data_IF_836866671158
#
_entry.id   IF_836866671158
#
_cell.length_a   1.000
_cell.length_b   1.000
_cell.length_c   1.000
_cell.angle_alpha   90.00
_cell.angle_beta   90.00
_cell.angle_gamma   90.00
#
_symmetry.space_group_name_H-M   'P 1'
#
loop_
_entity.id
_entity.type
_entity.pdbx_description
1 polymer ?
#
# COMPACT_ATOMS: atom_id res chain seq x y z
N UNK A 1 5.58 9.35 -13.79
CA UNK A 1 5.08 9.06 -12.16
C UNK A 1 5.33 10.24 -11.65
N UNK A 2 4.92 9.82 -10.12
CA UNK A 2 4.58 10.57 -8.87
C UNK A 2 6.33 11.34 -8.38
N UNK A 3 7.45 10.66 -8.67
CA UNK A 3 8.73 10.94 -8.48
C UNK A 3 9.24 11.82 -9.51
N UNK A 4 9.14 11.76 -10.58
CA UNK A 4 8.94 12.57 -11.96
C UNK A 4 8.28 14.26 -11.57
N UNK A 5 7.36 14.00 -11.26
CA UNK A 5 6.63 15.26 -11.20
C UNK A 5 6.99 16.38 -9.76
N UNK A 6 7.33 15.50 -9.03
CA UNK A 6 8.14 16.06 -7.91
C UNK A 6 9.38 16.44 -8.13
N UNK A 7 10.09 16.12 -9.36
CA UNK A 7 11.68 16.19 -9.49
C UNK A 7 11.28 17.58 -10.29
N UNK A 8 10.12 17.57 -11.08
CA UNK A 8 10.12 18.89 -12.52
C UNK A 8 9.78 20.20 -12.01
N UNK A 9 8.58 19.28 -10.45
CA UNK A 9 8.67 20.62 -9.86
C UNK A 9 9.56 21.30 -8.90
N UNK A 10 10.33 20.87 -8.61
CA UNK A 10 11.64 21.20 -7.90
C UNK A 10 13.25 21.90 -8.23
N UNK A 11 13.39 21.29 -10.06
CA UNK A 11 13.86 21.95 -10.78
C UNK A 11 12.67 23.21 -11.39
N UNK A 12 11.54 23.23 -11.74
CA UNK A 12 11.30 24.35 -12.08
C UNK A 12 11.31 25.84 -11.33
N UNK A 13 11.09 25.52 -9.98
CA UNK A 13 11.34 26.13 -8.68
C UNK A 13 13.27 26.54 -8.67
N UNK A 14 13.73 25.99 -9.42
CA UNK A 14 14.99 26.02 -8.70
C UNK A 14 15.10 27.22 -9.95
N UNK A 15 14.76 26.70 -11.41
CA UNK A 15 15.09 27.63 -12.51
C UNK A 15 14.38 29.20 -12.55
N UNK A 16 13.32 29.04 -11.78
CA UNK A 16 13.03 30.45 -11.24
C UNK A 16 13.07 31.04 -10.47
N UNK A 17 14.09 30.86 -9.60
CA UNK A 17 14.72 31.23 -8.60
C UNK A 17 13.55 31.47 -7.02
N UNK A 18 12.51 30.60 -7.07
CA UNK A 18 11.79 30.33 -6.36
C UNK A 18 11.73 29.82 -4.94
N UNK A 19 12.01 30.41 -3.67
CA UNK A 19 12.19 29.86 -2.83
C UNK A 19 11.00 28.48 -2.02
N UNK A 20 11.66 27.76 -1.55
CA UNK A 20 10.93 26.32 -1.60
C UNK A 20 10.88 26.25 0.03
N UNK A 21 9.75 25.89 0.71
CA UNK A 21 9.51 25.62 2.16
C UNK A 21 9.49 23.74 1.98
N UNK A 22 11.28 22.80 1.56
CA UNK A 22 10.79 21.43 2.18
C UNK A 22 9.70 20.49 3.23
N UNK A 23 9.37 20.83 3.56
CA UNK A 23 8.16 20.58 4.86
C UNK A 23 6.87 20.71 4.15
N UNK A 24 6.20 21.49 3.27
CA UNK A 24 5.14 22.03 2.45
C UNK A 24 4.97 20.87 1.47
N UNK A 25 6.37 20.59 1.02
CA UNK A 25 6.75 19.89 -0.58
C UNK A 25 6.23 18.92 -0.30
N UNK A 26 6.68 18.23 0.86
CA UNK A 26 6.78 16.74 1.60
C UNK A 26 5.68 16.33 1.97
N UNK A 27 4.40 17.95 2.72
CA UNK A 27 3.30 17.46 3.20
C UNK A 27 1.97 17.46 1.84
N UNK A 28 2.42 17.84 1.11
CA UNK A 28 1.58 18.49 -0.39
C UNK A 28 1.47 17.05 -1.20
N UNK A 29 2.90 16.40 -1.57
CA UNK A 29 3.22 15.30 -2.05
C UNK A 29 2.67 13.85 -0.64
N UNK A 30 2.61 14.32 0.01
CA UNK A 30 2.32 12.67 0.70
C UNK A 30 0.68 13.06 0.80
N UNK A 31 -0.21 13.86 0.46
CA UNK A 31 -1.70 14.57 0.87
C UNK A 31 -1.75 13.87 -1.03
N UNK A 32 -1.35 14.25 -1.71
CA UNK A 32 -1.44 13.70 -2.90
C UNK A 32 -1.88 12.59 -3.26
N UNK A 33 -0.80 11.91 -2.49
CA UNK A 33 -0.62 10.63 -2.55
C UNK A 33 -1.95 9.33 -2.04
N UNK A 34 -2.10 10.09 -0.85
CA UNK A 34 -3.27 9.51 0.30
C UNK A 34 -4.37 9.99 -0.45
N UNK A 35 -4.85 10.93 -1.37
CA UNK A 35 -5.91 11.28 -1.69
C UNK A 35 -6.18 10.70 -2.95
N UNK A 36 -5.64 10.28 -3.82
CA UNK A 36 -5.42 9.40 -4.99
C UNK A 36 -5.52 7.66 -4.63
N UNK A 37 -5.45 7.53 -3.90
CA UNK A 37 -5.52 5.95 -2.53
C UNK A 37 -6.52 5.79 -2.11
N UNK A 38 -6.99 7.03 -1.38
CA UNK A 38 -8.75 6.69 -0.69
C UNK A 38 -8.96 6.68 -1.70
N UNK A 39 -9.06 7.61 -3.32
CA UNK A 39 -10.29 7.87 -3.95
C UNK A 39 -10.29 6.33 -4.88
N UNK A 40 -9.30 5.88 -4.67
CA UNK A 40 -9.27 4.41 -5.80
C UNK A 40 -9.32 3.45 -5.18
N UNK A 41 -9.55 3.02 -3.48
CA UNK A 41 -10.34 2.23 -2.46
C UNK A 41 -11.85 2.49 -2.49
N UNK A 42 -12.01 3.69 -2.27
CA UNK A 42 -13.43 4.00 -2.48
C UNK A 42 -14.34 3.96 -3.94
N UNK A 43 -13.88 4.14 -4.97
CA UNK A 43 -14.27 3.46 -6.14
C UNK A 43 -14.35 2.38 -6.20
N UNK A 44 -13.63 1.16 -6.07
CA UNK A 44 -13.05 -0.19 -5.70
C UNK A 44 -14.54 -0.79 -4.30
N UNK A 45 -14.70 0.00 -3.74
CA UNK A 45 -15.33 -0.58 -3.03
C UNK A 45 -16.97 -0.25 -3.20
N UNK A 46 -17.36 0.82 -4.38
CA UNK A 46 -18.53 1.28 -4.79
C UNK A 46 -18.93 -0.39 -5.64
N UNK A 47 -18.00 -0.22 -6.76
CA UNK A 47 -18.05 -0.91 -7.98
C UNK A 47 -18.19 -2.58 -7.91
N UNK A 48 -17.22 -2.69 -6.46
CA UNK A 48 -17.23 -4.45 -5.94
C UNK A 48 -18.34 -4.60 -5.03
N UNK A 49 -19.22 -3.65 -4.45
CA UNK A 49 -19.98 -3.51 -3.41
C UNK A 49 -19.30 -4.38 -2.18
N UNK A 50 -18.40 -4.12 -1.56
CA UNK A 50 -17.43 -4.95 -1.15
C UNK A 50 -17.60 -4.77 0.63
N UNK A 51 -18.04 -5.27 1.09
CA UNK A 51 -18.62 -5.25 2.73
C UNK A 51 -17.13 -4.95 4.08
N UNK A 52 -16.33 -5.47 2.74
CA UNK A 52 -15.20 -5.47 4.27
C UNK A 52 -13.95 -5.00 3.08
N UNK A 53 -12.61 -4.48 3.36
CA UNK A 53 -11.92 -3.54 2.93
C UNK A 53 -10.72 -3.34 3.91
N UNK A 54 -9.39 -3.81 3.23
CA UNK A 54 -8.50 -4.34 3.85
C UNK A 54 -6.97 -3.71 3.39
N UNK A 55 -6.14 -3.00 4.01
CA UNK A 55 -4.96 -2.66 3.19
C UNK A 55 -4.03 -3.24 3.80
N UNK A 56 -2.88 -3.80 2.92
CA UNK A 56 -1.16 -4.31 3.80
C UNK A 56 -0.25 -3.71 2.80
N UNK A 57 1.17 -3.88 3.55
CA UNK A 57 2.17 -3.93 2.23
C UNK A 57 2.85 -2.70 3.13
N UNK A 58 3.55 -1.86 3.06
CA UNK A 58 5.06 -0.83 3.38
C UNK A 58 3.98 0.70 3.74
N UNK A 59 3.24 1.01 2.59
CA UNK A 59 2.56 2.10 2.61
C UNK A 59 1.48 1.92 3.09
N UNK A 60 0.74 1.24 3.18
CA UNK A 60 -0.41 0.98 5.00
C UNK A 60 0.36 1.29 6.19
N UNK A 61 1.49 1.40 6.26
CA UNK A 61 1.59 2.18 7.38
C UNK A 61 1.56 3.70 7.57
N UNK A 62 1.66 3.84 5.95
CA UNK A 62 1.18 5.41 6.45
C UNK A 62 -0.30 6.20 7.10
N UNK A 63 0.04 7.17 8.22
CA UNK A 63 -0.70 7.09 9.08
C UNK A 63 -2.10 8.30 8.17
N UNK A 64 -1.43 8.98 7.65
CA UNK A 64 -2.96 10.02 6.88
C UNK A 64 -3.79 8.82 5.68
N UNK A 65 -3.02 8.24 4.62
CA UNK A 65 -3.74 7.03 4.26
C UNK A 65 -4.62 6.21 5.48
N UNK A 66 -3.90 5.70 6.41
CA UNK A 66 -4.98 4.61 6.72
C UNK A 66 -6.25 5.28 7.71
N UNK A 67 -6.03 6.86 8.30
CA UNK A 67 -6.78 7.56 8.63
C UNK A 67 -7.79 7.94 7.43
N UNK A 68 -7.86 8.32 6.33
CA UNK A 68 -8.45 8.48 5.10
C UNK A 68 -9.20 7.27 4.99
N UNK A 69 -8.56 5.95 4.27
CA UNK A 69 -9.55 5.30 4.27
C UNK A 69 -10.18 4.48 5.16
N UNK A 70 -9.88 4.61 6.58
CA UNK A 70 -10.80 4.32 7.77
C UNK A 70 -12.10 5.40 7.77
N UNK A 71 -12.18 6.43 7.49
CA UNK A 71 -13.05 7.40 7.74
C UNK A 71 -14.11 6.97 6.56
N UNK A 72 -13.43 7.00 5.40
CA UNK A 72 -14.46 6.43 4.21
C UNK A 72 -14.63 5.23 4.49
N UNK A 73 -14.04 4.27 4.77
CA UNK A 73 -14.81 2.63 5.02
C UNK A 73 -16.17 3.07 6.00
N UNK A 74 -15.90 3.85 7.51
CA UNK A 74 -16.92 4.22 8.09
C UNK A 74 -18.12 4.86 7.44
N UNK A 75 -17.67 6.08 6.83
CA UNK A 75 -18.89 6.28 6.17
C UNK A 75 -20.19 5.69 4.92
N UNK A 76 -19.29 4.16 5.01
CA UNK A 76 -19.95 3.29 3.95
C UNK A 76 -20.14 2.39 4.76
N UNK A 77 -20.36 2.54 5.99
CA UNK A 77 -20.48 1.00 6.26
C UNK A 77 -19.81 -0.04 6.44
N UNK A 78 -18.60 0.28 5.89
CA UNK A 78 -17.48 -1.02 5.14
C UNK A 78 -16.84 -1.23 6.63
N UNK A 79 -16.26 -2.36 6.66
CA UNK A 79 -15.10 -3.03 7.44
C UNK A 79 -14.05 -2.77 6.97
N UNK A 80 -13.22 -2.35 7.85
CA UNK A 80 -11.69 -1.77 7.32
C UNK A 80 -10.81 -2.58 8.33
N UNK A 81 -9.98 -2.99 8.05
CA UNK A 81 -9.10 -3.68 8.24
C UNK A 81 -7.52 -3.61 7.89
N UNK A 82 -6.53 -3.53 8.66
CA UNK A 82 -5.05 -3.53 8.68
C UNK A 82 -4.27 -4.21 9.57
N UNK A 83 -2.94 -4.63 9.52
CA UNK A 83 -2.01 -4.69 10.15
C UNK A 83 -1.27 -4.20 10.61
N UNK A 84 -0.85 -4.60 12.13
CA UNK A 84 0.13 -3.47 13.10
C UNK A 84 1.35 -3.08 11.60
N UNK A 85 1.63 -1.59 12.31
CA UNK A 85 2.85 -1.18 11.37
C UNK A 85 4.00 -1.86 11.49
N UNK A 86 4.61 -2.60 12.40
CA UNK A 86 5.78 -3.51 12.06
C UNK A 86 5.32 -4.76 11.09
N UNK A 87 4.23 -5.01 11.18
CA UNK A 87 3.71 -6.24 10.05
C UNK A 87 3.19 -6.06 8.80
N UNK A 88 3.64 -4.42 8.42
CA UNK A 88 3.33 -3.82 7.29
C UNK A 88 4.44 -3.99 6.16
N UNK A 89 6.15 -4.20 6.41
CA UNK A 89 6.81 -4.84 5.85
C UNK A 89 7.00 -5.62 5.66
N UNK A 90 8.01 -6.63 4.95
CA UNK A 90 8.69 -7.51 5.09
C UNK A 90 9.01 -8.24 6.50
N UNK A 91 8.63 -9.50 6.82
CA UNK A 91 8.83 -9.75 8.24
C UNK A 91 8.75 -11.55 8.19
N UNK A 92 9.34 -11.99 8.93
CA UNK A 92 9.44 -13.69 9.07
C UNK A 92 8.18 -14.24 9.16
N UNK A 93 6.88 -13.65 9.99
CA UNK A 93 5.76 -13.76 10.18
C UNK A 93 4.38 -13.80 8.96
N UNK A 94 5.02 -13.22 8.51
CA UNK A 94 4.10 -13.41 7.23
C UNK A 94 4.47 -14.83 6.23
N UNK A 95 5.99 -14.84 6.10
CA UNK A 95 6.07 -15.99 5.35
C UNK A 95 5.91 -17.27 6.04
N UNK A 96 6.00 -17.42 7.52
CA UNK A 96 5.55 -18.71 8.29
C UNK A 96 4.16 -18.78 8.31
N UNK A 97 2.92 -17.48 8.72
CA UNK A 97 1.83 -17.99 8.01
C UNK A 97 1.40 -18.75 7.23
N UNK A 98 1.74 -17.85 5.58
CA UNK A 98 1.71 -18.59 4.57
C UNK A 98 2.09 -20.01 4.16
N UNK A 99 3.77 -19.88 4.76
CA UNK A 99 3.99 -21.75 4.75
C UNK A 99 3.19 -22.56 5.50
N UNK A 100 2.29 -22.15 6.59
CA UNK A 100 1.59 -22.80 7.53
C UNK A 100 -0.16 -23.09 7.28
N UNK A 101 -0.44 -22.78 6.27
CA UNK A 101 -1.85 -22.84 5.50
C UNK A 101 -1.32 -24.12 4.24
N UNK A 102 0.00 -23.65 3.57
CA UNK A 102 0.29 -24.51 2.40
C UNK A 102 0.64 -25.67 3.04
N UNK A 103 1.14 -26.03 4.40
CA UNK A 103 1.26 -27.14 4.79
C UNK A 103 -0.05 -27.72 4.98
N UNK A 104 -1.38 -27.12 5.34
CA UNK A 104 -2.32 -27.94 5.77
C UNK A 104 -2.92 -28.27 4.62
N UNK A 105 -3.09 -27.21 3.51
CA UNK A 105 -3.19 -27.63 2.01
C UNK A 105 -2.98 -28.84 1.72
N UNK A 106 -1.85 -29.13 1.60
CA UNK A 106 -0.79 -30.43 1.31
C UNK A 106 0.18 -30.51 0.67
N UNK A 107 0.58 -29.12 0.24
CA UNK A 107 1.76 -28.76 -0.33
C UNK A 107 3.08 -28.76 0.25
N UNK A 108 3.96 -29.65 -0.61
CA UNK A 108 5.22 -29.95 -0.07
C UNK A 108 5.78 -29.92 -1.24
N UNK A 109 7.54 -29.46 -1.01
CA UNK A 109 8.38 -29.45 -1.43
C UNK A 109 9.50 -30.75 -1.36
N UNK A 110 9.82 -30.95 -2.21
CA UNK A 110 11.47 -31.80 -2.44
C UNK A 110 12.60 -30.86 -1.94
N UNK A 111 14.04 -31.25 -2.20
CA UNK A 111 15.29 -31.11 -1.99
C UNK A 111 15.37 -29.94 -3.37
N UNK A 112 14.70 -30.38 -4.42
CA UNK A 112 14.86 -29.48 -5.68
C UNK A 112 14.23 -28.06 -5.49
N UNK A 113 13.95 -27.73 -4.68
CA UNK A 113 12.76 -26.39 -4.30
C UNK A 113 13.74 -25.56 -4.63
N UNK A 114 13.40 -24.50 -5.61
CA UNK A 114 14.45 -23.29 -5.98
C UNK A 114 13.92 -21.99 -5.87
N UNK A 115 14.16 -20.71 -5.69
CA UNK A 115 13.26 -19.75 -6.12
C UNK A 115 13.19 -19.09 -7.28
N UNK A 116 12.04 -19.16 -7.56
CA UNK A 116 11.49 -18.05 -8.91
C UNK A 116 11.26 -16.67 -8.70
N UNK A 117 12.21 -15.89 -9.59
CA UNK A 117 12.06 -14.61 -9.54
C UNK A 117 10.58 -14.44 -10.25
N UNK A 118 9.95 -13.31 -10.19
CA UNK A 118 9.20 -12.96 -10.51
C UNK A 118 7.52 -13.64 -10.85
N UNK A 119 7.64 -14.83 -10.11
CA UNK A 119 6.19 -16.00 -10.05
C UNK A 119 4.48 -14.65 -10.58
N UNK A 120 3.50 -15.08 -10.63
CA UNK A 120 2.76 -14.29 -10.81
C UNK A 120 1.45 -14.48 -9.54
N UNK A 121 0.89 -14.00 -9.21
CA UNK A 121 0.23 -14.00 -8.50
C UNK A 121 -0.72 -14.91 -8.30
N UNK A 122 -0.66 -16.33 -7.45
CA UNK A 122 -1.79 -17.66 -7.99
C UNK A 122 -0.78 -18.45 -8.46
N UNK A 123 0.26 -18.14 -9.75
CA UNK A 123 0.98 -19.27 -9.99
C UNK A 123 1.94 -19.96 -8.89
N UNK A 124 2.20 -21.26 -9.22
CA UNK A 124 2.69 -22.02 -8.31
C UNK A 124 3.70 -23.02 -8.95
#
# INVERSE_FOLDING_TARGET
GLKSAVLNYLNGCKMKDIEIVPADVAASFQQAVADTLIEHAVRAIDEFKMDKFAIAGGVASNATLREGIRKACEKKGVAFYHPSSILCTDNAAMIGAAGYYEYLAGTRSGLDLNAVPNLKLGER
#
